data_IF_052028175443
#
_entry.id   IF_052028175443
#
_cell.length_a   1.000
_cell.length_b   1.000
_cell.length_c   1.000
_cell.angle_alpha   90.00
_cell.angle_beta   90.00
_cell.angle_gamma   90.00
#
_symmetry.space_group_name_H-M   'P 1'
#
loop_
_entity.id
_entity.type
_entity.pdbx_description
1 polymer ?
#
# COMPACT_ATOMS: atom_id res chain seq x y z
N UNK A 1 7.86 10.58 -21.89
CA UNK A 1 8.34 9.64 -20.67
C UNK A 1 8.58 8.60 -21.67
N UNK A 2 9.27 8.73 -22.51
CA UNK A 2 9.95 7.23 -23.34
C UNK A 2 10.72 6.04 -22.74
N UNK A 3 11.20 4.65 -23.43
CA UNK A 3 11.27 3.56 -22.59
C UNK A 3 12.71 3.58 -21.85
N UNK A 4 13.68 5.04 -22.55
CA UNK A 4 15.11 5.12 -22.02
C UNK A 4 14.90 5.75 -20.26
N UNK A 5 13.97 7.04 -20.57
CA UNK A 5 13.34 7.64 -19.15
C UNK A 5 13.05 7.03 -18.53
N UNK A 6 12.33 6.00 -18.54
CA UNK A 6 11.63 5.07 -17.95
C UNK A 6 12.55 4.56 -16.87
N UNK A 7 12.97 3.28 -17.77
CA UNK A 7 14.18 2.61 -17.26
C UNK A 7 15.54 2.99 -16.06
N UNK A 8 15.80 4.61 -16.67
CA UNK A 8 16.83 5.49 -15.93
C UNK A 8 15.48 5.63 -14.39
N UNK A 9 14.61 5.92 -15.04
CA UNK A 9 14.07 6.92 -13.43
C UNK A 9 14.05 5.39 -12.45
N UNK A 10 13.16 4.04 -13.07
CA UNK A 10 12.77 3.15 -12.18
C UNK A 10 14.43 2.53 -11.81
N UNK A 11 15.42 2.52 -12.36
CA UNK A 11 16.77 2.46 -11.20
C UNK A 11 16.95 3.22 -10.28
N UNK A 12 16.87 4.58 -10.53
CA UNK A 12 17.25 5.64 -9.49
C UNK A 12 16.31 5.25 -8.55
N UNK A 13 15.12 4.81 -8.42
CA UNK A 13 14.17 4.30 -7.32
C UNK A 13 14.58 3.05 -7.15
N UNK A 14 15.14 2.60 -7.07
CA UNK A 14 16.04 1.26 -6.79
C UNK A 14 14.36 0.21 -7.17
N UNK A 15 14.34 -0.28 -8.28
CA UNK A 15 13.09 -1.04 -8.90
C UNK A 15 13.66 -2.34 -8.69
N UNK A 16 12.74 -3.49 -8.17
CA UNK A 16 13.06 -4.86 -8.56
C UNK A 16 13.79 -5.30 -9.78
N UNK A 17 14.38 -5.78 -9.99
CA UNK A 17 14.90 -6.67 -11.17
C UNK A 17 13.71 -7.50 -12.06
N UNK A 18 12.89 -7.54 -11.58
CA UNK A 18 11.37 -8.41 -11.76
C UNK A 18 10.98 -7.06 -12.61
N UNK A 19 10.41 -6.15 -12.49
CA UNK A 19 10.00 -4.74 -12.19
C UNK A 19 10.76 -4.13 -13.99
N UNK A 20 12.01 -3.67 -13.71
CA UNK A 20 13.09 -3.26 -14.44
C UNK A 20 12.79 -4.36 -16.13
N UNK A 21 13.02 -5.39 -15.52
CA UNK A 21 12.72 -7.05 -16.60
C UNK A 21 11.85 -6.73 -17.89
N UNK A 22 9.93 -6.46 -16.74
CA UNK A 22 9.24 -6.57 -17.06
C UNK A 22 8.48 -4.78 -17.78
N UNK A 23 9.11 -4.29 -17.70
CA UNK A 23 8.93 -2.45 -18.08
C UNK A 23 9.70 -2.01 -19.29
N UNK A 24 11.11 -3.39 -19.81
CA UNK A 24 11.66 -2.89 -20.83
C UNK A 24 10.59 -2.65 -22.47
N UNK A 25 11.76 -1.88 -22.77
CA UNK A 25 10.75 -1.41 -23.89
C UNK A 25 9.74 -0.92 -23.67
N UNK A 26 9.08 -0.40 -22.41
CA UNK A 26 7.62 -0.27 -22.52
C UNK A 26 7.87 1.26 -21.95
N UNK A 27 6.93 2.28 -22.62
CA UNK A 27 6.68 3.84 -22.09
C UNK A 27 6.23 3.64 -20.41
N UNK A 28 6.41 5.24 -20.43
CA UNK A 28 5.62 5.17 -18.86
C UNK A 28 4.09 4.70 -19.07
N UNK A 29 3.16 5.39 -20.26
CA UNK A 29 1.66 4.82 -20.64
C UNK A 29 1.76 3.87 -21.04
N UNK A 30 2.50 2.68 -21.88
CA UNK A 30 2.32 1.16 -21.98
C UNK A 30 2.46 0.66 -20.50
N UNK A 31 3.42 0.81 -19.91
CA UNK A 31 3.83 0.51 -18.17
C UNK A 31 2.72 0.86 -17.59
N UNK A 32 2.20 1.87 -17.70
CA UNK A 32 0.71 1.99 -16.71
C UNK A 32 -0.17 1.70 -16.88
N UNK A 33 -1.03 1.33 -18.33
CA UNK A 33 -2.09 0.49 -18.73
C UNK A 33 -1.59 -1.02 -18.63
N UNK A 34 -0.92 -1.86 -18.85
CA UNK A 34 -0.44 -2.83 -19.05
C UNK A 34 0.26 -3.32 -17.91
N UNK A 35 0.27 -3.03 -16.84
CA UNK A 35 0.91 -3.20 -15.63
C UNK A 35 0.00 -4.52 -15.24
N UNK A 36 -0.49 -5.93 -14.39
CA UNK A 36 -0.63 -6.72 -13.80
C UNK A 36 -0.83 -6.46 -12.51
N UNK A 37 0.09 -5.95 -11.99
CA UNK A 37 0.57 -5.59 -10.74
C UNK A 37 0.25 -4.40 -9.93
N UNK A 38 -0.79 -3.89 -8.60
CA UNK A 38 -0.88 -2.75 -7.71
C UNK A 38 0.45 -2.70 -8.03
N UNK A 39 1.51 -3.17 -7.10
CA UNK A 39 2.64 -2.64 -6.27
C UNK A 39 3.60 -2.55 -7.76
N UNK A 40 3.53 -2.92 -8.65
CA UNK A 40 4.25 -2.33 -9.81
C UNK A 40 3.69 -0.48 -10.13
N UNK A 41 2.39 -0.91 -9.99
CA UNK A 41 1.45 0.53 -10.15
C UNK A 41 2.01 1.86 -9.24
N UNK A 42 2.24 1.27 -7.93
CA UNK A 42 2.55 1.93 -6.59
C UNK A 42 3.88 2.65 -7.26
N UNK A 43 4.66 0.88 -7.28
CA UNK A 43 6.36 1.86 -7.47
C UNK A 43 6.15 3.17 -8.71
N UNK A 44 5.51 2.65 -9.79
CA UNK A 44 5.79 4.09 -10.78
C UNK A 44 5.65 5.07 -10.67
N UNK A 45 3.77 5.09 -9.72
CA UNK A 45 3.15 6.15 -9.15
C UNK A 45 4.70 7.41 -8.56
N UNK A 46 4.90 6.37 -7.32
CA UNK A 46 5.85 6.75 -6.77
C UNK A 46 6.93 7.58 -7.29
N UNK A 47 8.03 6.59 -8.45
CA UNK A 47 8.95 7.46 -8.98
C UNK A 47 8.78 7.86 -10.16
N UNK A 48 7.73 8.36 -10.59
CA UNK A 48 6.95 9.66 -11.45
C UNK A 48 6.97 10.80 -10.55
N UNK A 49 7.08 10.84 -8.61
CA UNK A 49 6.75 11.75 -8.14
C UNK A 49 5.35 12.44 -7.96
N UNK A 50 4.25 11.32 -8.16
CA UNK A 50 2.99 11.55 -7.68
C UNK A 50 2.69 12.06 -6.34
N UNK A 51 1.62 13.30 -6.31
CA UNK A 51 1.05 13.61 -5.30
C UNK A 51 0.96 12.90 -4.37
N UNK A 52 1.39 12.70 -3.08
CA UNK A 52 1.26 11.99 -2.09
C UNK A 52 0.16 11.84 -1.92
N UNK A 53 -0.48 12.20 -1.74
CA UNK A 53 -2.09 11.92 -0.82
C UNK A 53 -2.89 11.69 -1.54
N UNK A 54 -3.08 11.75 -3.54
CA UNK A 54 -3.71 11.01 -4.30
C UNK A 54 -3.21 9.50 -3.93
N UNK A 55 -1.72 9.09 -4.10
CA UNK A 55 -1.20 7.93 -4.07
C UNK A 55 -2.04 7.42 -2.78
N UNK A 56 -2.08 7.51 -1.37
CA UNK A 56 -2.08 7.18 -0.38
C UNK A 56 -3.46 7.07 -0.18
N UNK A 57 -4.60 8.10 -1.14
CA UNK A 57 -5.74 7.86 -1.12
C UNK A 57 -6.67 6.06 -2.11
N UNK A 58 -5.60 6.39 -3.16
CA UNK A 58 -5.58 4.96 -3.90
C UNK A 58 -4.85 3.86 -2.50
N UNK A 59 -4.28 3.84 -2.31
CA UNK A 59 -3.39 2.80 -1.24
C UNK A 59 -4.65 2.49 0.33
N UNK A 60 -5.39 3.69 0.84
CA UNK A 60 -6.16 3.09 1.39
C UNK A 60 -7.32 2.38 1.17
N UNK A 61 -7.72 2.29 -0.02
CA UNK A 61 -8.88 1.68 -1.27
C UNK A 61 -8.26 0.41 -0.99
N UNK A 62 -6.99 0.23 -1.32
CA UNK A 62 -6.83 -1.26 -1.64
C UNK A 62 -6.56 -2.00 0.13
N UNK A 63 -6.16 -1.17 1.08
CA UNK A 63 -5.62 -1.55 2.19
C UNK A 63 -6.97 -1.90 3.26
N UNK A 64 -7.77 -1.25 2.62
CA UNK A 64 -9.43 -0.93 3.14
C UNK A 64 -10.04 -2.49 2.80
N UNK A 65 -9.61 -2.95 1.92
CA UNK A 65 -10.11 -4.20 1.12
C UNK A 65 -9.99 -5.93 1.78
N UNK A 66 -8.27 -5.91 2.29
CA UNK A 66 -7.80 -6.78 2.98
C UNK A 66 -7.62 -6.11 4.65
N UNK A 67 -8.65 -4.96 4.85
CA UNK A 67 -8.87 -5.17 6.39
C UNK A 67 -10.38 -5.21 6.86
N UNK A 68 -11.43 -5.63 5.52
CA UNK A 68 -12.62 -5.63 5.86
C UNK A 68 -13.03 -7.18 6.37
N UNK A 69 -12.57 -7.68 6.01
CA UNK A 69 -12.47 -9.38 6.33
C UNK A 69 -11.40 -9.63 7.94
N UNK A 70 -10.28 -9.26 7.73
CA UNK A 70 -9.10 -9.92 8.40
C UNK A 70 -9.31 -8.98 10.25
N UNK A 71 -9.50 -8.28 10.21
CA UNK A 71 -9.81 -7.34 11.13
C UNK A 71 -11.22 -7.41 12.36
N UNK A 72 -11.64 -8.42 11.72
CA UNK A 72 -12.63 -9.17 12.47
C UNK A 72 -12.61 -9.55 13.67
N UNK A 73 -13.81 -9.94 14.37
CA UNK A 73 -13.72 -10.33 16.03
C UNK A 73 -14.37 -11.92 15.81
N UNK A 74 -13.70 -12.82 15.98
CA UNK A 74 -14.18 -13.92 15.70
C UNK A 74 -13.89 -14.81 16.80
N UNK A 75 -14.69 -15.99 17.72
CA UNK A 75 -14.41 -16.65 18.38
C UNK A 75 -13.07 -17.85 18.51
N UNK A 76 -12.07 -17.70 19.11
CA UNK A 76 -11.10 -18.42 19.39
C UNK A 76 -9.90 -17.79 18.72
N UNK A 77 -9.83 -16.55 18.33
CA UNK A 77 -9.20 -15.86 17.87
C UNK A 77 -8.89 -14.49 18.83
N UNK A 78 -7.60 -14.03 19.03
CA UNK A 78 -7.31 -12.68 19.44
C UNK A 78 -7.57 -12.10 18.75
N UNK A 79 -8.14 -10.50 18.93
CA UNK A 79 -8.52 -9.64 18.08
C UNK A 79 -7.16 -8.33 18.27
N UNK A 80 -7.16 -8.14 17.05
CA UNK A 80 -5.70 -7.04 17.41
C UNK A 80 -6.68 -5.72 17.65
N UNK A 81 -5.34 -5.22 18.06
CA UNK A 81 -6.24 -3.29 18.70
C UNK A 81 -6.84 -2.77 17.99
N UNK A 82 -8.29 -2.08 18.41
CA UNK A 82 -9.37 -1.13 17.94
C UNK A 82 -8.27 0.18 17.46
N UNK A 83 -6.89 0.51 17.98
CA UNK A 83 -6.20 1.60 17.42
C UNK A 83 -5.72 1.40 15.77
N UNK A 84 -5.64 -0.05 15.16
CA UNK A 84 -5.86 -0.31 14.22
C UNK A 84 -6.43 -0.03 12.99
N UNK A 85 -7.70 -0.22 13.32
CA UNK A 85 -8.82 0.63 12.38
C UNK A 85 -9.25 1.67 12.32
N UNK A 86 -9.16 2.37 13.89
CA UNK A 86 -8.38 3.80 13.57
C UNK A 86 -7.79 4.50 13.05
N UNK A 87 -7.00 3.96 12.80
CA UNK A 87 -5.73 5.01 12.23
C UNK A 87 -5.94 4.69 10.86
N UNK A 88 -6.69 3.52 9.96
CA UNK A 88 -6.67 3.65 8.92
C UNK A 88 -8.31 4.64 8.15
N UNK A 89 -9.14 4.51 9.43
CA UNK A 89 -10.12 5.47 9.37
C UNK A 89 -10.06 7.07 9.45
N UNK A 90 -8.96 7.59 10.13
CA UNK A 90 -8.01 8.49 10.18
C UNK A 90 -7.25 8.64 9.16
N UNK A 91 -6.22 8.23 8.80
CA UNK A 91 -5.46 8.46 7.31
C UNK A 91 -6.96 8.61 6.27
N UNK A 92 -7.38 7.87 5.81
CA UNK A 92 -9.10 8.10 5.21
C UNK A 92 -9.29 9.27 5.10
N UNK A 93 -9.99 9.37 6.47
CA UNK A 93 -10.43 10.87 6.83
C UNK A 93 -9.46 12.17 6.37
N UNK A 94 -8.36 12.42 6.37
CA UNK A 94 -7.33 12.94 6.20
C UNK A 94 -6.92 13.36 4.51
N UNK A 95 -6.31 12.03 3.99
CA UNK A 95 -6.56 12.35 2.87
C UNK A 95 -7.64 12.65 1.83
N UNK A 96 -9.00 12.68 2.35
CA UNK A 96 -10.10 12.98 1.22
C UNK A 96 -10.64 14.34 2.20
N UNK A 97 -9.58 15.17 2.76
CA UNK A 97 -10.23 16.89 3.51
C UNK A 97 -11.10 16.52 3.87
N UNK A 98 -11.66 15.50 5.24
CA UNK A 98 -12.50 15.57 6.02
C UNK A 98 -12.65 16.56 6.64
N UNK A 99 -13.77 17.89 6.95
CA UNK A 99 -13.28 18.77 7.88
C UNK A 99 -12.96 17.96 9.32
N UNK A 100 -12.52 18.92 10.19
CA UNK A 100 -11.88 18.71 11.28
C UNK A 100 -10.82 17.27 11.66
N UNK A 101 -10.95 16.56 10.28
CA UNK A 101 -9.61 15.38 10.56
C UNK A 101 -7.93 15.94 10.27
N UNK A 102 -7.24 15.75 10.67
CA UNK A 102 -6.20 16.68 10.62
C UNK A 102 -4.78 15.10 10.69
N UNK A 103 -3.40 15.77 9.96
CA UNK A 103 -2.42 15.35 9.88
C UNK A 103 -2.05 14.92 11.23
N UNK A 104 -1.96 15.74 12.30
CA UNK A 104 -1.67 15.33 13.92
C UNK A 104 -2.77 14.53 14.21
N UNK A 105 -3.45 14.00 14.08
CA UNK A 105 -4.53 13.00 14.19
C UNK A 105 -4.04 11.50 14.21
N UNK A 106 -3.58 11.43 12.51
CA UNK A 106 -3.02 10.46 11.59
C UNK A 106 -1.63 10.09 12.29
N UNK A 107 -0.70 11.25 12.61
CA UNK A 107 0.48 10.69 13.57
C UNK A 107 0.55 10.11 15.02
N UNK A 108 -0.21 10.43 15.25
CA UNK A 108 -1.04 10.20 16.86
C UNK A 108 -1.16 8.63 16.48
N UNK A 109 -1.94 8.45 15.49
CA UNK A 109 -2.94 7.11 15.78
C UNK A 109 -1.74 6.14 14.90
N UNK A 110 -0.84 6.44 13.78
CA UNK A 110 0.18 5.63 12.89
C UNK A 110 1.26 5.19 14.11
N UNK A 111 1.93 5.99 15.23
CA UNK A 111 1.95 5.57 16.23
C UNK A 111 1.52 4.12 16.48
N UNK A 112 0.48 4.39 17.54
CA UNK A 112 -0.10 3.16 18.20
C UNK A 112 -0.14 1.81 16.91
N UNK A 113 -0.78 2.35 16.15
CA UNK A 113 -1.42 1.05 14.99
C UNK A 113 0.06 0.46 14.85
N UNK A 114 1.00 1.01 14.56
CA UNK A 114 2.68 0.53 14.46
C UNK A 114 3.40 -0.18 15.39
N UNK A 115 2.78 0.32 16.75
CA UNK A 115 3.38 -0.78 18.03
C UNK A 115 2.77 -1.80 18.08
N UNK A 116 1.18 -1.63 17.70
CA UNK A 116 0.02 -2.73 18.09
C UNK A 116 0.42 -3.70 16.73
N UNK A 117 0.56 -3.79 15.79
CA UNK A 117 0.91 -4.31 14.60
C UNK A 117 2.24 -5.37 14.79
N UNK A 118 2.92 -4.39 15.52
CA UNK A 118 4.54 -4.83 15.80
C UNK A 118 4.01 -6.18 17.10
N UNK A 119 2.98 -5.82 18.20
CA UNK A 119 2.69 -6.62 19.24
C UNK A 119 2.41 -7.69 18.88
N UNK A 120 1.17 -7.40 17.88
CA UNK A 120 0.54 -8.74 17.29
C UNK A 120 0.89 -9.78 16.84
N UNK A 121 2.43 -8.94 16.07
CA UNK A 121 3.53 -10.07 14.94
C UNK A 121 4.41 -10.63 15.89
N UNK A 122 4.70 -9.95 16.97
CA UNK A 122 5.24 -11.22 17.89
C UNK A 122 4.79 -12.30 18.40
N UNK A 123 3.31 -11.65 19.14
CA UNK A 123 1.94 -12.37 19.72
C UNK A 123 1.87 -14.01 18.85
N UNK A 124 1.71 -13.75 17.62
CA UNK A 124 1.76 -14.48 16.48
C UNK A 124 2.83 -15.12 16.58
N UNK A 125 4.17 -15.12 16.08
CA UNK A 125 4.64 -15.84 15.34
C UNK A 125 5.96 -16.61 16.73
N UNK A 126 5.79 -15.67 18.11
CA UNK A 126 6.70 -16.09 19.60
C UNK A 126 6.19 -16.91 20.67
N UNK A 127 4.37 -16.44 20.28
CA UNK A 127 3.52 -16.71 21.34
C UNK A 127 2.79 -18.21 20.59
N UNK A 128 2.45 -18.14 19.41
CA UNK A 128 1.68 -18.70 18.78
C UNK A 128 0.32 -18.41 19.25
N UNK A 129 -0.09 -17.09 19.60
CA UNK A 129 -1.10 -16.70 19.91
C UNK A 129 -2.22 -16.40 18.31
N UNK A 130 -3.74 -17.23 18.40
CA UNK A 130 -3.97 -17.61 17.28
C UNK A 130 -4.71 -15.97 16.59
N UNK A 131 -4.83 -15.36 15.93
CA UNK A 131 -5.10 -14.45 15.03
C UNK A 131 -6.18 -15.23 14.14
N UNK A 132 -6.85 -13.89 13.36
CA UNK A 132 -7.79 -14.74 12.14
C UNK A 132 -6.63 -14.57 11.21
N UNK A 133 -6.83 -15.52 10.30
CA UNK A 133 -5.94 -16.07 9.11
C UNK A 133 -5.89 -14.06 8.39
N UNK A 134 -4.62 -13.62 8.22
CA UNK A 134 -4.25 -12.56 7.59
C UNK A 134 -4.42 -10.98 8.08
N UNK A 135 -4.90 -11.73 9.58
CA UNK A 135 -5.18 -10.04 10.70
C UNK A 135 -3.54 -9.10 11.01
N UNK A 136 -3.08 -9.72 11.50
CA UNK A 136 -1.37 -9.60 11.43
C UNK A 136 -0.94 -8.94 10.27
N UNK A 137 -0.54 -9.58 9.42
CA UNK A 137 -0.77 -8.51 7.82
C UNK A 137 -1.72 -7.71 7.68
N UNK A 138 -2.65 -7.50 8.10
CA UNK A 138 -3.96 -6.73 7.76
C UNK A 138 -3.49 -5.40 8.52
N UNK A 139 -2.93 -5.94 9.71
CA UNK A 139 -2.83 -4.62 10.81
C UNK A 139 -1.02 -3.86 10.43
N UNK A 140 -0.24 -4.40 9.83
CA UNK A 140 1.00 -3.78 9.37
C UNK A 140 0.92 -3.08 8.36
N UNK A 141 -0.14 -3.92 7.39
CA UNK A 141 -0.39 -2.67 5.98
C UNK A 141 -0.92 -1.07 6.62
N UNK A 142 -1.94 -1.43 7.37
CA UNK A 142 -2.27 -0.23 8.07
C UNK A 142 -1.29 0.87 8.59
N UNK A 143 -0.53 -0.04 9.39
CA UNK A 143 0.59 0.72 10.50
C UNK A 143 1.59 1.40 9.18
N UNK A 144 1.80 0.92 7.95
CA UNK A 144 2.54 1.21 7.01
C UNK A 144 1.92 2.04 6.28
N UNK A 145 0.63 1.84 5.76
CA UNK A 145 0.03 2.92 5.63
C UNK A 145 -0.05 4.48 6.21
N UNK A 146 -0.37 4.10 7.43
CA UNK A 146 -0.06 5.25 8.27
C UNK A 146 0.96 6.08 8.55
N UNK A 147 2.17 5.39 8.74
CA UNK A 147 3.21 5.75 8.55
C UNK A 147 3.51 6.55 7.48
N UNK A 148 3.86 5.82 6.54
CA UNK A 148 3.68 6.77 4.93
C UNK A 148 2.76 8.10 4.72
N UNK A 149 1.70 8.48 5.06
CA UNK A 149 1.13 9.54 6.12
C UNK A 149 1.72 10.63 6.28
N UNK A 150 3.04 10.37 7.57
CA UNK A 150 3.34 11.17 8.24
C UNK A 150 5.17 11.21 7.77
N UNK A 151 5.16 10.37 6.84
CA UNK A 151 6.67 10.26 6.58
C UNK A 151 7.25 11.61 5.50
N UNK A 152 8.26 11.95 5.28
CA UNK A 152 8.77 13.42 4.77
C UNK A 152 9.64 12.76 3.30
N UNK A 153 10.35 11.84 3.62
CA UNK A 153 11.20 11.43 3.11
C UNK A 153 10.44 10.64 1.56
N UNK A 154 10.84 11.25 0.37
CA UNK A 154 10.64 10.31 -0.43
C UNK A 154 10.83 8.94 -0.70
N UNK A 155 12.28 8.81 -0.51
CA UNK A 155 12.63 7.59 -0.13
C UNK A 155 11.85 6.31 0.74
N UNK A 156 11.76 6.60 2.20
CA UNK A 156 10.92 6.38 2.99
C UNK A 156 9.52 6.20 3.06
N UNK A 157 9.16 7.10 2.41
CA UNK A 157 7.56 7.23 1.42
C UNK A 157 7.15 5.51 0.53
N UNK A 158 7.99 6.13 -0.38
CA UNK A 158 8.08 4.57 -1.80
C UNK A 158 8.27 3.53 -1.07
N UNK A 159 9.06 3.18 0.32
CA UNK A 159 9.14 1.68 1.01
C UNK A 159 7.76 1.57 1.69
N UNK A 160 7.28 2.58 2.59
CA UNK A 160 6.01 2.14 3.44
C UNK A 160 4.52 2.42 2.12
N UNK A 161 5.15 2.20 1.48
CA UNK A 161 3.52 2.40 0.67
C UNK A 161 3.23 1.44 -0.21
N UNK A 162 4.91 0.74 -0.47
CA UNK A 162 4.82 -0.40 -1.16
C UNK A 162 4.79 -1.89 -0.50
N UNK A 163 5.23 -1.71 0.90
CA UNK A 163 5.00 -2.51 1.95
C UNK A 163 3.99 -2.67 2.41
N UNK A 164 3.15 -1.83 2.41
CA UNK A 164 1.57 -1.81 3.10
C UNK A 164 0.65 -2.46 1.78
N UNK A 165 1.50 -2.48 0.23
CA UNK A 165 0.40 -3.07 0.07
C UNK A 165 0.75 -4.54 -0.20
N UNK A 166 2.15 -4.65 -0.12
CA UNK A 166 2.59 -6.13 0.24
C UNK A 166 1.78 -7.06 1.14
N UNK A 167 1.77 -6.39 1.94
CA UNK A 167 1.07 -7.02 3.51
C UNK A 167 -0.49 -6.94 3.07
N UNK A 168 -0.87 -5.85 2.73
CA UNK A 168 -2.24 -6.46 2.04
C UNK A 168 -2.38 -7.67 1.35
N UNK A 169 -1.36 -7.83 0.44
CA UNK A 169 -1.88 -8.96 -0.52
C UNK A 169 -1.41 -10.19 0.32
N UNK A 170 -0.69 -10.20 0.95
CA UNK A 170 -0.23 -11.14 2.34
C UNK A 170 -1.58 -11.66 3.08
N UNK A 171 -2.41 -9.99 3.83
CA UNK A 171 -2.98 -10.72 4.39
C UNK A 171 -4.55 -11.23 3.42
N UNK A 172 -4.56 -11.06 2.72
CA UNK A 172 -5.56 -11.57 1.84
C UNK A 172 -5.22 -12.98 1.12
N UNK A 173 -3.86 -13.29 0.95
CA UNK A 173 -3.35 -14.60 0.75
C UNK A 173 -3.15 -15.59 1.94
N UNK A 174 -3.34 -15.29 3.38
CA UNK A 174 -3.15 -15.89 4.42
C UNK A 174 -4.32 -16.03 4.21
N UNK A 175 -5.91 -15.81 4.18
CA UNK A 175 -7.15 -15.96 4.07
C UNK A 175 -7.28 -17.27 3.36
N UNK A 176 -6.97 -17.55 2.29
CA UNK A 176 -6.57 -18.30 1.26
C UNK A 176 -5.41 -19.67 1.57
N UNK A 177 -5.48 -19.64 2.50
CA UNK A 177 -3.82 -21.00 3.02
C UNK A 177 -2.59 -20.41 1.79
N UNK A 178 -2.68 -19.23 1.70
CA UNK A 178 -1.30 -18.34 1.28
C UNK A 178 -1.49 -18.77 0.13
N UNK A 179 -2.56 -18.94 -1.06
CA UNK A 179 -3.03 -19.31 -2.40
C UNK A 179 -2.16 -18.17 -3.20
N UNK A 180 -1.11 -18.99 -4.11
CA UNK A 180 -0.53 -17.19 -4.88
C UNK A 180 -1.39 -17.18 -6.33
N UNK A 181 -2.69 -17.93 -6.46
CA UNK A 181 -3.26 -17.42 -7.45
C UNK A 181 -4.27 -16.65 -6.66
N UNK A 182 -4.91 -16.70 -5.27
CA UNK A 182 -5.78 -15.63 -4.62
C UNK A 182 -4.66 -14.33 -4.73
N UNK A 183 -3.41 -14.36 -4.17
CA UNK A 183 -2.70 -13.11 -4.11
C UNK A 183 -2.46 -12.59 -5.45
N UNK A 184 -2.30 -13.54 -6.88
CA UNK A 184 -2.32 -12.47 -7.90
C UNK A 184 -3.73 -12.02 -8.30
N UNK A 185 -4.94 -12.53 -7.96
CA UNK A 185 -6.48 -12.25 -7.96
C UNK A 185 -6.24 -10.69 -7.29
N UNK A 186 -5.82 -10.79 -6.14
CA UNK A 186 -6.12 -9.85 -5.60
C UNK A 186 -5.36 -8.64 -5.83
N UNK A 187 -4.21 -9.07 -6.01
CA UNK A 187 -3.20 -7.56 -6.79
C UNK A 187 -3.54 -7.38 -8.17
N UNK A 188 -4.18 -8.01 -8.98
CA UNK A 188 -5.03 -7.09 -9.81
C UNK A 188 -6.23 -6.57 -9.77
N UNK A 189 -6.57 -7.49 -8.57
CA UNK A 189 -7.78 -6.12 -8.43
C UNK A 189 -7.43 -4.76 -7.40
N UNK A 190 -6.26 -4.44 -6.84
CA UNK A 190 -5.90 -3.58 -6.62
C UNK A 190 -4.91 -2.76 -7.30
N UNK A 191 -4.66 -3.33 -8.49
CA UNK A 191 -3.77 -3.00 -9.85
C UNK A 191 -5.49 -1.87 -10.53
N UNK A 192 -6.65 -2.28 -10.55
CA UNK A 192 -7.87 -2.10 -10.69
C UNK A 192 -7.82 -0.54 -10.32
N UNK A 193 -8.06 -1.03 -9.07
CA UNK A 193 -8.53 0.41 -7.37
C UNK A 193 -7.60 1.48 -7.80
N UNK A 194 -6.09 1.11 -8.52
CA UNK A 194 -5.27 2.33 -8.38
C UNK A 194 -5.51 2.93 -9.39
N UNK A 195 -5.76 2.40 -10.79
CA UNK A 195 -6.01 3.08 -11.50
C UNK A 195 -7.29 3.83 -11.92
N UNK A 196 -8.25 3.28 -10.51
CA UNK A 196 -9.69 3.89 -11.15
C UNK A 196 -9.49 5.18 -10.52
N UNK A 197 -8.25 5.13 -8.74
CA UNK A 197 -8.25 6.22 -8.27
C UNK A 197 -7.09 7.22 -9.01
N UNK A 198 -6.63 7.05 -9.64
CA UNK A 198 -5.39 8.00 -10.23
C UNK A 198 -5.84 7.89 -11.65
N UNK A 199 -5.99 9.61 -12.23
CA UNK A 199 -6.40 9.62 -13.95
C UNK A 199 -5.01 9.22 -14.59
N UNK A 200 -5.77 8.84 -15.47
CA UNK A 200 -3.40 8.41 -16.36
C UNK A 200 -3.26 9.81 -16.85
N UNK A 201 -4.48 10.47 -16.72
CA UNK A 201 -3.58 12.61 -16.62
C UNK A 201 -2.85 12.73 -15.61
N UNK A 202 -3.35 12.48 -14.64
CA UNK A 202 -2.29 12.61 -13.45
C UNK A 202 -0.59 12.27 -13.20
N UNK A 203 -0.71 10.82 -14.42
CA UNK A 203 0.63 10.63 -14.54
C UNK A 203 1.36 11.31 -15.46
N UNK A 204 0.75 11.75 -16.49
CA UNK A 204 1.08 12.35 -17.88
C UNK A 204 1.89 13.62 -17.75
N UNK A 205 0.84 14.32 -16.73
CA UNK A 205 1.57 16.18 -16.26
C UNK A 205 2.74 15.79 -15.90
N UNK A 206 2.77 15.12 -15.35
CA UNK A 206 4.95 14.80 -14.43
C UNK A 206 5.73 14.51 -15.47
N UNK A 207 5.33 13.63 -16.55
CA UNK A 207 6.31 13.30 -17.74
C UNK A 207 6.86 14.31 -18.34
N UNK A 208 6.72 15.73 -18.08
CA UNK A 208 6.67 16.96 -19.11
C UNK A 208 7.94 17.85 -18.25
N UNK A 209 8.43 17.64 -17.24
CA UNK A 209 8.40 18.04 -15.75
C UNK A 209 10.04 17.54 -15.16
N UNK A 210 10.40 16.55 -15.83
CA UNK A 210 11.64 16.03 -15.27
C UNK A 210 12.50 16.40 -16.28
N UNK A 211 14.10 16.89 -15.67
CA UNK A 211 14.95 17.54 -16.75
C UNK A 211 15.52 16.29 -17.45
#
# INVERSE_FOLDING_TARGET
MDAMELEALLRRANASDELLAWSRGLTLAEAWHGSPSGAWLIRLATAVGLERRLLLRALCACVRLATEHALTKAPGYEPVEDCVPLALEATEAWVRDTPGRGHDEVSALAAQASHSAYVADCLEGYCHVPFVPGAVHAAIAVAQLSMAACEERDAEFAVLTARALDDALRAESARHDYSRERQRDFDATCARVIRESLRAEDMACLSRDIP
#
